data_IF_952373651530
#
_entry.id   IF_952373651530
#
_cell.length_a   1.000
_cell.length_b   1.000
_cell.length_c   1.000
_cell.angle_alpha   90.00
_cell.angle_beta   90.00
_cell.angle_gamma   90.00
#
_symmetry.space_group_name_H-M   'P 1'
#
loop_
_entity.id
_entity.type
_entity.pdbx_description
1 polymer ?
#
# COMPACT_ATOMS: atom_id res chain seq x y z
N UNK A 1 -4.68 16.23 -20.09
CA UNK A 1 -3.88 15.25 -20.85
C UNK A 1 -4.02 14.94 -22.64
N UNK A 2 -3.17 15.79 -22.98
CA UNK A 2 -3.02 15.95 -24.36
C UNK A 2 -2.66 14.60 -24.88
N UNK A 3 -3.60 13.73 -25.48
CA UNK A 3 -2.86 12.28 -26.11
C UNK A 3 -2.07 12.82 -27.18
N UNK A 4 -0.71 13.00 -27.97
CA UNK A 4 -0.45 13.34 -28.51
C UNK A 4 0.19 12.26 -28.95
N UNK A 5 -0.45 11.22 -30.04
CA UNK A 5 -0.31 10.18 -30.70
C UNK A 5 0.48 10.97 -32.07
N UNK A 6 1.77 11.28 -31.40
CA UNK A 6 2.66 11.02 -32.57
C UNK A 6 2.92 9.60 -32.74
N UNK A 7 2.58 8.79 -33.55
CA UNK A 7 3.77 7.66 -34.13
C UNK A 7 4.70 8.18 -34.13
N UNK A 8 6.07 8.23 -33.70
CA UNK A 8 6.96 8.32 -34.27
C UNK A 8 7.76 6.84 -34.53
N UNK A 9 7.06 6.32 -35.55
CA UNK A 9 7.53 5.30 -35.96
C UNK A 9 9.06 5.36 -36.45
N UNK A 10 9.98 4.23 -36.31
CA UNK A 10 11.11 4.39 -36.30
C UNK A 10 11.11 4.72 -37.14
N UNK A 11 11.76 5.63 -38.03
CA UNK A 11 12.18 6.19 -39.70
C UNK A 11 13.41 5.24 -39.72
N UNK A 12 14.26 5.00 -38.85
CA UNK A 12 15.30 4.67 -39.11
C UNK A 12 14.72 2.52 -39.37
N UNK A 13 14.04 2.25 -38.93
CA UNK A 13 13.30 0.69 -39.57
C UNK A 13 12.45 0.96 -40.59
N UNK A 14 12.02 1.65 -41.08
CA UNK A 14 11.55 2.02 -42.06
C UNK A 14 12.60 2.02 -43.34
N UNK A 15 13.58 2.79 -42.94
CA UNK A 15 15.22 2.90 -43.99
C UNK A 15 15.62 1.44 -44.04
N UNK A 16 15.85 0.88 -42.55
CA UNK A 16 16.79 -0.30 -42.67
C UNK A 16 15.75 -1.48 -43.60
N UNK A 17 13.97 -1.29 -43.17
CA UNK A 17 13.54 -2.43 -44.12
C UNK A 17 13.67 -2.28 -45.01
N UNK A 18 14.12 -1.01 -46.36
CA UNK A 18 13.89 -0.67 -47.65
C UNK A 18 15.40 -0.92 -48.33
N UNK A 19 16.41 -1.31 -47.46
CA UNK A 19 17.45 -1.13 -47.53
C UNK A 19 17.77 -2.75 -47.84
N UNK A 20 17.77 -3.39 -46.47
CA UNK A 20 17.41 -4.93 -46.76
C UNK A 20 16.65 -5.56 -47.49
N UNK A 21 15.26 -5.03 -47.75
CA UNK A 21 14.60 -5.53 -49.23
C UNK A 21 15.27 -5.40 -50.57
N UNK A 22 15.71 -4.44 -50.48
CA UNK A 22 16.64 -3.91 -51.61
C UNK A 22 17.91 -4.54 -51.78
N UNK A 23 17.94 -5.22 -51.33
CA UNK A 23 19.56 -5.74 -51.00
C UNK A 23 19.02 -7.29 -51.29
N UNK A 24 18.06 -7.70 -50.66
CA UNK A 24 17.29 -8.82 -51.27
C UNK A 24 17.15 -9.24 -52.48
N UNK A 25 16.23 -8.09 -52.92
CA UNK A 25 15.92 -8.55 -54.46
C UNK A 25 16.81 -8.15 -55.12
N UNK A 26 17.61 -7.64 -55.44
CA UNK A 26 19.31 -7.80 -55.33
C UNK A 26 19.45 -9.38 -55.50
N UNK A 27 20.32 -10.14 -54.71
CA UNK A 27 20.72 -11.44 -54.19
C UNK A 27 19.98 -12.62 -54.95
N UNK A 28 18.34 -12.19 -55.10
CA UNK A 28 17.52 -13.43 -55.28
C UNK A 28 17.38 -13.46 -57.24
N UNK A 29 17.64 -11.66 -57.34
CA UNK A 29 17.83 -11.67 -59.18
C UNK A 29 18.72 -12.37 -59.67
N UNK A 30 19.78 -11.86 -58.83
CA UNK A 30 21.24 -12.42 -59.37
C UNK A 30 21.59 -14.08 -59.21
N UNK A 31 21.34 -14.91 -58.04
CA UNK A 31 20.92 -16.04 -58.20
C UNK A 31 20.24 -16.93 -59.01
N UNK A 32 19.06 -16.17 -59.40
CA UNK A 32 18.18 -16.94 -60.47
C UNK A 32 19.03 -16.71 -61.76
N UNK A 33 19.65 -15.69 -62.30
CA UNK A 33 20.50 -14.99 -63.29
C UNK A 33 21.27 -16.40 -63.23
N UNK A 34 21.96 -16.47 -62.51
CA UNK A 34 23.57 -17.89 -62.16
C UNK A 34 22.53 -19.02 -63.08
N UNK A 35 21.63 -19.20 -62.69
CA UNK A 35 20.28 -20.82 -63.40
C UNK A 35 19.99 -20.75 -64.58
N UNK A 36 20.04 -19.88 -64.75
CA UNK A 36 19.76 -18.79 -66.40
C UNK A 36 17.93 -18.99 -66.07
N UNK A 37 17.05 -18.81 -65.45
CA UNK A 37 16.07 -18.53 -64.77
C UNK A 37 15.41 -17.71 -66.12
N UNK A 38 14.06 -18.26 -66.55
CA UNK A 38 13.37 -17.12 -67.66
C UNK A 38 13.08 -15.54 -66.63
N UNK A 39 13.40 -14.34 -67.77
CA UNK A 39 13.47 -13.34 -67.40
C UNK A 39 12.11 -12.93 -66.21
N UNK A 40 11.37 -13.17 -67.19
CA UNK A 40 9.55 -12.99 -66.07
C UNK A 40 9.71 -13.37 -64.43
N UNK A 41 10.36 -14.69 -64.33
CA UNK A 41 10.16 -15.48 -63.24
C UNK A 41 11.40 -15.00 -62.49
N UNK A 42 12.20 -14.10 -62.82
CA UNK A 42 13.30 -13.60 -62.44
C UNK A 42 13.20 -12.23 -61.56
N UNK A 43 12.40 -11.76 -61.98
CA UNK A 43 11.49 -10.08 -61.95
C UNK A 43 10.57 -10.57 -60.94
N UNK A 44 9.70 -11.23 -61.63
CA UNK A 44 8.49 -11.61 -60.20
C UNK A 44 9.03 -12.44 -59.06
N UNK A 45 9.95 -12.97 -58.97
CA UNK A 45 10.75 -13.78 -57.51
C UNK A 45 11.76 -12.64 -57.06
N UNK A 46 12.24 -11.68 -57.79
CA UNK A 46 13.17 -10.58 -56.83
C UNK A 46 12.22 -9.92 -56.17
N UNK A 47 11.18 -8.88 -57.34
CA UNK A 47 10.38 -7.97 -56.58
C UNK A 47 9.34 -8.54 -55.20
N UNK A 48 9.13 -9.75 -55.54
CA UNK A 48 7.87 -10.55 -54.20
C UNK A 48 9.01 -10.78 -52.92
N UNK A 49 9.79 -11.20 -53.44
CA UNK A 49 11.28 -11.49 -52.41
C UNK A 49 11.93 -10.17 -51.24
N UNK A 50 11.89 -9.23 -51.96
CA UNK A 50 12.31 -8.11 -51.70
C UNK A 50 11.40 -7.71 -51.35
N UNK A 51 10.34 -7.60 -51.24
CA UNK A 51 8.79 -6.87 -50.19
C UNK A 51 8.74 -8.00 -49.29
N UNK A 52 8.83 -9.29 -49.25
CA UNK A 52 8.20 -9.74 -48.50
C UNK A 52 9.49 -9.83 -47.58
N UNK A 53 10.84 -9.80 -47.86
CA UNK A 53 12.17 -9.39 -46.65
C UNK A 53 12.00 -7.82 -46.13
N UNK A 54 11.53 -6.93 -46.66
CA UNK A 54 11.79 -5.60 -46.26
C UNK A 54 10.23 -5.22 -45.53
N UNK A 55 8.78 -5.55 -45.21
CA UNK A 55 7.64 -6.29 -44.46
C UNK A 55 8.09 -7.03 -43.56
N UNK A 56 8.92 -8.18 -43.58
CA UNK A 56 8.93 -9.07 -42.16
C UNK A 56 10.14 -7.77 -41.11
N UNK A 57 11.05 -7.60 -42.02
CA UNK A 57 11.50 -6.73 -40.91
C UNK A 57 11.13 -5.33 -40.80
N UNK A 58 10.26 -4.71 -41.23
CA UNK A 58 9.68 -4.13 -40.40
C UNK A 58 8.57 -4.05 -39.51
N UNK A 59 8.17 -5.32 -40.01
CA UNK A 59 7.09 -5.65 -38.96
C UNK A 59 7.86 -6.14 -37.76
N UNK A 60 8.96 -7.12 -37.57
CA UNK A 60 9.47 -7.45 -36.37
C UNK A 60 9.91 -6.29 -35.80
N UNK A 61 10.77 -5.34 -36.39
CA UNK A 61 11.15 -4.28 -35.48
C UNK A 61 10.14 -3.50 -34.97
N UNK A 62 9.17 -3.00 -35.67
CA UNK A 62 7.94 -2.51 -34.85
C UNK A 62 7.50 -2.95 -34.10
N UNK A 63 7.34 -4.27 -33.81
CA UNK A 63 6.64 -4.96 -33.11
C UNK A 63 7.89 -4.83 -31.66
N UNK A 64 8.97 -4.61 -32.01
CA UNK A 64 9.99 -4.85 -30.82
C UNK A 64 10.14 -3.38 -30.24
N UNK A 65 10.07 -2.65 -31.07
CA UNK A 65 9.48 -1.07 -30.57
C UNK A 65 8.48 -0.92 -29.89
N UNK A 66 7.58 -1.44 -29.93
CA UNK A 66 6.59 -1.53 -29.39
C UNK A 66 6.26 -2.10 -27.51
N UNK A 67 6.72 -3.51 -27.80
CA UNK A 67 7.06 -4.08 -26.37
C UNK A 67 7.92 -3.47 -25.59
N UNK A 68 9.14 -2.85 -26.21
CA UNK A 68 10.02 -2.26 -25.47
C UNK A 68 8.91 -0.89 -24.58
N UNK A 69 8.26 -0.32 -25.60
CA UNK A 69 7.66 0.91 -24.97
C UNK A 69 6.33 0.58 -23.94
N UNK A 70 5.58 -0.56 -24.23
CA UNK A 70 5.27 -1.25 -22.94
C UNK A 70 5.53 -1.74 -22.14
N UNK A 71 6.90 -2.52 -22.22
CA UNK A 71 7.83 -2.98 -21.04
C UNK A 71 7.83 -1.36 -20.07
N UNK A 72 8.27 -0.63 -20.66
CA UNK A 72 8.70 0.65 -20.16
C UNK A 72 8.00 1.52 -19.43
N UNK A 73 6.10 1.76 -19.93
CA UNK A 73 5.14 2.06 -19.61
C UNK A 73 4.69 1.59 -18.49
N UNK A 74 4.65 -0.06 -18.21
CA UNK A 74 4.52 -0.84 -17.60
C UNK A 74 5.55 -1.13 -16.25
N UNK A 75 6.16 -0.81 -16.46
CA UNK A 75 7.45 -0.43 -15.24
C UNK A 75 7.23 0.42 -14.60
N UNK A 76 6.86 1.73 -15.05
CA UNK A 76 6.48 3.07 -14.32
C UNK A 76 4.98 2.73 -13.61
N UNK A 77 4.21 2.31 -14.33
CA UNK A 77 3.11 1.60 -13.66
C UNK A 77 3.01 1.23 -12.31
N UNK A 78 3.86 0.17 -12.18
CA UNK A 78 4.50 -0.99 -11.56
C UNK A 78 5.14 0.08 -10.34
N UNK A 79 6.13 0.95 -10.33
CA UNK A 79 6.68 1.74 -9.33
C UNK A 79 5.46 2.62 -8.65
N UNK A 80 4.89 3.15 -9.97
CA UNK A 80 3.83 4.26 -9.27
C UNK A 80 2.43 3.15 -8.07
N UNK A 81 2.15 2.28 -8.60
CA UNK A 81 1.55 1.25 -7.67
C UNK A 81 1.88 0.93 -6.55
N UNK A 82 3.21 0.26 -6.97
CA UNK A 82 4.07 0.44 -5.62
C UNK A 82 4.67 1.17 -4.40
N UNK A 83 4.71 2.38 -5.06
CA UNK A 83 5.09 4.14 -4.13
C UNK A 83 3.44 4.00 -3.94
N UNK A 84 2.31 3.99 -4.16
CA UNK A 84 0.87 4.05 -3.66
C UNK A 84 0.56 3.38 -2.55
N UNK A 85 0.84 1.78 -2.33
CA UNK A 85 1.05 0.98 -1.55
C UNK A 85 1.56 1.14 -0.81
N UNK A 86 2.73 2.08 -0.74
CA UNK A 86 3.59 2.47 -0.01
C UNK A 86 3.00 3.26 1.28
N UNK A 87 2.28 4.60 0.69
CA UNK A 87 1.82 5.88 1.16
C UNK A 87 0.76 5.21 1.81
N UNK A 88 -0.22 4.22 1.25
CA UNK A 88 -1.32 3.04 1.92
C UNK A 88 -0.40 2.91 3.18
N UNK A 89 -0.37 2.16 2.99
CA UNK A 89 1.04 1.18 4.20
C UNK A 89 1.58 2.33 5.71
N UNK A 90 1.84 2.74 5.17
CA UNK A 90 2.86 4.39 5.48
C UNK A 90 1.68 5.24 6.74
N UNK A 91 0.61 5.50 6.44
CA UNK A 91 -0.62 6.03 6.72
C UNK A 91 -2.04 5.20 7.47
N UNK A 92 -1.48 3.95 7.10
CA UNK A 92 -2.72 3.37 7.59
C UNK A 92 -2.72 2.92 9.38
N UNK A 93 -3.46 2.89 10.01
CA UNK A 93 -3.17 2.55 11.42
C UNK A 93 -3.93 1.09 11.88
N UNK A 94 -4.69 0.50 10.81
CA UNK A 94 -4.67 -1.01 10.66
C UNK A 94 -3.21 -1.75 10.78
N UNK A 95 -3.07 -2.92 11.56
CA UNK A 95 -2.03 -3.90 11.71
C UNK A 95 -1.89 -4.58 10.39
N UNK A 96 -0.91 -4.07 9.93
CA UNK A 96 -1.27 -4.86 8.93
C UNK A 96 0.07 -5.40 8.44
N UNK A 97 0.58 -6.57 7.40
CA UNK A 97 1.83 -7.01 7.40
C UNK A 97 1.68 -8.10 6.01
N UNK A 98 2.96 -7.61 5.16
CA UNK A 98 3.15 -8.44 3.88
C UNK A 98 4.00 -9.06 4.35
N UNK A 99 3.88 -10.79 4.05
CA UNK A 99 5.34 -11.95 3.61
C UNK A 99 4.91 -12.38 3.08
N UNK A 100 6.00 -13.55 2.85
CA UNK A 100 6.17 -14.29 2.04
C UNK A 100 5.64 -15.70 2.57
N UNK A 101 4.59 -16.61 2.29
CA UNK A 101 3.57 -17.98 2.64
C UNK A 101 4.87 -18.85 3.10
N UNK A 102 6.14 -19.18 2.37
CA UNK A 102 7.08 -20.42 2.85
C UNK A 102 8.40 -20.12 4.09
N UNK A 103 8.84 -18.80 3.55
CA UNK A 103 9.75 -18.56 4.37
C UNK A 103 9.23 -17.73 5.73
N UNK A 104 8.10 -17.21 5.82
CA UNK A 104 7.52 -15.89 6.91
C UNK A 104 8.63 -15.05 6.45
N UNK A 105 9.47 -14.52 5.76
CA UNK A 105 10.05 -13.57 6.04
C UNK A 105 9.26 -12.44 5.44
N UNK A 106 9.33 -10.97 6.18
CA UNK A 106 8.37 -9.69 6.01
C UNK A 106 9.02 -9.12 5.25
N UNK A 107 7.58 -8.24 3.91
CA UNK A 107 8.36 -7.45 3.04
C UNK A 107 8.15 -6.40 3.10
N UNK A 108 6.92 -6.21 4.17
CA UNK A 108 6.14 -4.76 4.25
C UNK A 108 5.48 -4.83 5.34
N UNK A 109 5.70 -3.88 6.54
CA UNK A 109 4.62 -3.85 7.56
C UNK A 109 4.08 -2.28 7.99
N UNK A 110 3.10 -2.31 8.65
CA UNK A 110 2.59 -0.89 8.54
C UNK A 110 3.02 -0.18 9.92
N UNK A 111 3.11 0.84 10.44
CA UNK A 111 3.38 1.36 11.86
C UNK A 111 2.88 0.85 12.79
N UNK A 112 0.90 0.60 12.71
CA UNK A 112 0.48 -0.18 13.15
C UNK A 112 0.59 -1.26 13.98
N UNK A 113 1.13 -1.66 13.09
CA UNK A 113 1.85 -3.01 13.28
C UNK A 113 2.94 -3.25 14.24
N UNK A 114 4.10 -2.20 14.11
CA UNK A 114 5.33 -1.78 14.67
C UNK A 114 4.46 -1.55 15.86
N UNK A 115 3.91 -0.15 16.03
CA UNK A 115 2.73 0.21 17.64
C UNK A 115 2.32 -1.58 18.07
N UNK A 116 1.86 -2.10 17.76
CA UNK A 116 1.18 -3.10 18.45
C UNK A 116 2.63 -4.33 19.25
N UNK A 117 3.38 -4.29 18.37
CA UNK A 117 4.65 -4.85 19.15
C UNK A 117 5.42 -4.22 19.89
N UNK A 118 4.87 -2.80 20.18
CA UNK A 118 5.83 -2.18 21.07
C UNK A 118 7.37 -1.83 20.45
N UNK A 119 7.41 -1.57 19.48
CA UNK A 119 8.67 -1.44 18.97
C UNK A 119 8.91 0.23 18.54
N UNK A 120 10.57 1.11 18.71
CA UNK A 120 10.46 1.99 18.17
C UNK A 120 9.88 2.08 16.76
N UNK A 121 9.34 2.95 16.18
CA UNK A 121 8.99 3.55 15.15
C UNK A 121 9.86 3.52 14.01
N UNK A 122 11.11 3.47 14.09
CA UNK A 122 12.43 3.72 13.16
C UNK A 122 12.70 2.35 13.23
N UNK A 123 12.67 1.32 13.58
CA UNK A 123 12.39 -0.06 13.66
C UNK A 123 11.90 -1.11 12.28
N UNK A 124 13.58 -0.79 11.03
CA UNK A 124 13.29 -1.72 10.01
C UNK A 124 13.09 -3.03 10.12
N UNK A 125 11.91 -3.63 10.33
CA UNK A 125 10.75 -4.94 10.08
C UNK A 125 11.09 -5.58 8.91
N UNK A 126 11.71 -5.49 7.41
CA UNK A 126 11.70 -6.01 6.48
C UNK A 126 12.91 -6.94 6.49
N UNK A 127 12.69 -7.99 6.33
CA UNK A 127 13.67 -9.31 5.82
C UNK A 127 13.94 -9.92 7.26
N UNK A 128 12.98 -9.65 8.02
CA UNK A 128 12.76 -10.40 9.24
C UNK A 128 12.18 -11.39 9.50
N UNK A 129 12.24 -12.11 10.28
CA UNK A 129 11.22 -13.59 10.25
C UNK A 129 10.18 -13.41 11.24
N UNK A 130 9.09 -13.41 10.58
CA UNK A 130 7.37 -13.26 11.04
C UNK A 130 7.72 -14.34 12.63
N UNK A 131 7.86 -15.20 13.08
CA UNK A 131 7.96 -16.29 13.93
C UNK A 131 8.81 -15.31 14.90
N UNK A 132 9.91 -15.50 14.84
CA UNK A 132 10.64 -14.58 15.61
C UNK A 132 10.05 -13.30 16.23
N UNK A 133 9.35 -12.34 15.30
CA UNK A 133 9.04 -10.97 15.84
C UNK A 133 7.96 -10.85 16.78
N UNK A 134 6.87 -12.18 16.12
CA UNK A 134 5.63 -12.44 17.28
C UNK A 134 6.11 -13.64 19.20
N UNK A 135 7.19 -14.32 18.80
CA UNK A 135 7.37 -14.68 19.71
C UNK A 135 6.86 -16.39 19.73
N UNK A 136 6.30 -16.55 18.65
CA UNK A 136 5.63 -17.79 18.32
C UNK A 136 6.42 -19.13 17.96
N UNK A 137 5.16 -19.73 17.73
CA UNK A 137 5.77 -21.44 17.14
C UNK A 137 5.69 -21.32 15.95
N UNK A 138 6.48 -21.50 15.24
CA UNK A 138 6.59 -21.90 13.40
C UNK A 138 5.32 -22.89 12.88
N UNK A 139 5.08 -23.79 13.88
CA UNK A 139 3.61 -24.51 13.26
C UNK A 139 2.48 -24.06 13.59
N UNK A 140 2.42 -23.15 14.22
CA UNK A 140 0.89 -22.92 14.78
C UNK A 140 0.87 -21.37 13.32
N UNK A 141 1.81 -20.49 13.46
CA UNK A 141 1.94 -19.89 12.16
C UNK A 141 1.79 -20.19 10.85
N UNK A 142 2.12 -21.65 10.37
CA UNK A 142 2.19 -21.81 9.01
C UNK A 142 0.76 -22.60 9.32
N UNK A 143 0.23 -23.30 10.02
CA UNK A 143 -1.32 -23.57 10.18
C UNK A 143 -2.40 -22.40 9.96
N UNK A 144 -2.12 -21.16 10.78
CA UNK A 144 -2.55 -19.99 10.43
C UNK A 144 -2.54 -18.99 8.73
N UNK A 145 -1.30 -19.68 8.23
CA UNK A 145 -1.17 -19.22 6.82
C UNK A 145 -2.15 -20.52 5.77
N UNK A 146 -1.92 -21.57 5.96
CA UNK A 146 -3.01 -22.68 5.95
C UNK A 146 -4.91 -22.48 5.77
N UNK A 147 -5.06 -21.74 6.92
CA UNK A 147 -6.15 -21.07 7.43
C UNK A 147 -6.48 -19.99 6.10
N UNK A 148 -5.61 -18.77 5.92
CA UNK A 148 -5.85 -18.19 5.22
C UNK A 148 -5.63 -18.37 3.55
N UNK A 149 -4.83 -19.61 3.46
CA UNK A 149 -5.08 -20.50 1.49
C UNK A 149 -6.25 -20.78 1.19
N UNK A 150 -7.09 -21.57 2.38
CA UNK A 150 -8.37 -21.92 2.57
C UNK A 150 -9.25 -21.01 2.32
N UNK A 151 -9.34 -20.18 3.08
CA UNK A 151 -10.50 -18.95 2.84
C UNK A 151 -11.09 -18.57 3.59
N UNK A 152 -11.67 -17.29 4.29
CA UNK A 152 -12.24 -17.48 5.21
C UNK A 152 -13.75 -18.47 5.22
N UNK A 153 -14.09 -18.55 4.04
CA UNK A 153 -15.71 -18.81 3.86
C UNK A 153 -15.81 -20.16 4.42
N UNK A 154 -14.80 -21.16 4.18
CA UNK A 154 -14.49 -22.58 4.32
C UNK A 154 -14.18 -23.53 5.85
N UNK A 155 -14.41 -22.09 7.01
CA UNK A 155 -14.01 -22.71 8.44
C UNK A 155 -14.38 -21.93 8.97
N UNK A 156 -15.15 -20.73 8.70
CA UNK A 156 -15.92 -19.95 9.96
C UNK A 156 -14.75 -19.96 11.91
N UNK A 157 -13.47 -20.19 11.62
CA UNK A 157 -12.79 -19.97 12.60
C UNK A 157 -11.41 -18.56 12.54
N UNK A 158 -11.85 -17.79 12.92
CA UNK A 158 -10.98 -17.23 13.37
C UNK A 158 -9.54 -17.45 13.69
N UNK A 159 -8.75 -16.82 13.04
CA UNK A 159 -6.87 -17.44 13.74
C UNK A 159 -6.42 -16.50 14.81
N UNK A 160 -6.73 -17.51 15.66
CA UNK A 160 -6.06 -16.33 17.36
C UNK A 160 -4.49 -17.28 17.41
N UNK A 161 -3.97 -15.96 17.96
CA UNK A 161 -2.62 -16.28 18.31
C UNK A 161 -2.43 -15.24 19.45
N UNK A 162 -1.80 -16.01 19.82
CA UNK A 162 -1.07 -15.80 21.38
C UNK A 162 0.51 -15.13 20.89
N UNK A 163 0.51 -14.11 20.64
CA UNK A 163 1.89 -12.90 20.28
C UNK A 163 2.52 -12.32 21.66
N UNK A 164 3.75 -12.70 21.76
CA UNK A 164 5.13 -12.67 22.47
C UNK A 164 5.70 -11.25 22.36
N UNK A 165 5.36 -10.19 22.40
CA UNK A 165 6.42 -9.25 21.75
C UNK A 165 7.95 -8.99 23.03
N UNK A 166 9.03 -8.84 22.34
CA UNK A 166 10.17 -8.33 22.65
C UNK A 166 10.33 -8.24 24.35
N UNK A 167 9.45 -7.62 24.91
CA UNK A 167 9.20 -6.86 26.08
C UNK A 167 8.72 -7.77 26.92
N UNK A 168 8.48 -9.03 26.29
CA UNK A 168 7.71 -10.01 27.67
C UNK A 168 6.12 -9.31 27.60
N UNK A 169 5.49 -9.03 27.09
CA UNK A 169 3.68 -8.66 26.31
C UNK A 169 3.19 -9.96 25.63
N UNK A 170 2.55 -10.17 26.25
CA UNK A 170 1.25 -10.90 25.54
C UNK A 170 0.21 -10.12 25.47
N UNK A 171 -0.19 -10.63 24.20
CA UNK A 171 -1.69 -10.45 23.61
C UNK A 171 -2.24 -11.52 22.87
N UNK A 172 -3.11 -11.51 22.88
CA UNK A 172 -4.18 -12.21 21.92
C UNK A 172 -4.39 -11.48 20.50
N UNK A 173 -4.30 -11.89 19.59
CA UNK A 173 -4.34 -11.28 17.95
C UNK A 173 -5.63 -12.28 16.82
N UNK A 174 -6.25 -11.67 16.62
CA UNK A 174 -6.68 -12.56 15.58
C UNK A 174 -6.25 -12.11 14.23
N UNK A 175 -5.99 -13.30 13.58
CA UNK A 175 -5.49 -12.61 12.40
C UNK A 175 -6.37 -13.12 10.91
N UNK A 176 -6.41 -12.00 10.23
CA UNK A 176 -7.13 -12.40 8.83
C UNK A 176 -6.17 -12.34 8.06
N UNK A 177 -6.45 -12.83 6.28
CA UNK A 177 -5.59 -12.06 5.41
C UNK A 177 -6.15 -12.51 4.44
N UNK A 178 -5.12 -12.15 2.64
CA UNK A 178 -5.30 -12.68 1.75
C UNK A 178 -4.54 -13.32 1.18
N UNK A 179 -4.20 -14.10 0.76
CA UNK A 179 -3.21 -15.29 0.02
C UNK A 179 -3.29 -14.99 -1.90
N UNK A 180 -2.11 -14.54 -1.91
CA UNK A 180 -1.60 -14.37 -3.33
C UNK A 180 -1.01 -15.39 -4.05
N UNK A 181 -1.87 -16.14 -5.08
CA UNK A 181 -1.11 -17.66 -5.35
C UNK A 181 0.39 -17.38 -6.28
N UNK A 182 0.17 -16.08 -6.98
CA UNK A 182 1.51 -15.79 -8.18
C UNK A 182 2.80 -16.10 -7.37
N UNK A 183 2.53 -14.93 -6.29
CA UNK A 183 3.89 -14.33 -5.39
C UNK A 183 4.25 -14.86 -4.57
N UNK A 184 3.48 -16.11 -4.15
CA UNK A 184 3.41 -16.69 -2.93
C UNK A 184 3.32 -15.81 -1.41
N UNK A 185 2.70 -14.79 -1.83
CA UNK A 185 2.80 -13.84 -0.28
C UNK A 185 1.39 -13.55 0.34
N UNK A 186 1.38 -13.37 1.33
CA UNK A 186 0.06 -12.97 2.37
C UNK A 186 0.05 -12.34 2.54
N UNK A 187 -0.93 -11.01 2.19
CA UNK A 187 -1.08 -9.90 2.84
C UNK A 187 -2.10 -9.89 4.35
N UNK A 188 -1.39 -9.64 5.36
CA UNK A 188 -2.68 -10.25 6.73
C UNK A 188 -2.49 -8.68 7.33
N UNK A 189 -3.74 -9.05 8.32
CA UNK A 189 -4.23 -7.49 9.28
C UNK A 189 -4.33 -8.46 10.66
N UNK A 190 -3.69 -7.90 11.71
CA UNK A 190 -4.16 -8.50 12.70
C UNK A 190 -4.85 -7.35 13.85
N UNK A 191 -5.63 -7.61 14.13
CA UNK A 191 -6.82 -7.44 15.21
C UNK A 191 -6.52 -8.03 16.83
N UNK A 192 -5.94 -6.97 17.38
CA UNK A 192 -5.95 -6.68 18.82
C UNK A 192 -7.24 -6.33 19.79
N UNK A 193 -7.83 -7.31 20.26
CA UNK A 193 -9.14 -6.86 20.70
C UNK A 193 -8.51 -5.68 22.18
N UNK A 194 -9.10 -4.58 22.21
CA UNK A 194 -8.63 -3.34 23.32
C UNK A 194 -8.18 -4.35 24.22
N UNK A 195 -7.44 -4.44 25.12
CA UNK A 195 -6.92 -4.83 26.03
C UNK A 195 -8.17 -4.28 27.25
N UNK A 196 -8.83 -5.38 28.03
CA UNK A 196 -9.79 -4.75 29.11
C UNK A 196 -9.30 -4.63 30.50
N UNK A 197 -7.97 -2.96 30.19
CA UNK A 197 -7.93 -2.69 31.58
C UNK A 197 -9.37 -2.31 32.04
N UNK A 198 -10.13 -3.03 32.32
CA UNK A 198 -11.01 -2.36 33.41
C UNK A 198 -10.60 -1.22 34.39
N UNK A 199 -9.03 -1.29 34.81
CA UNK A 199 -8.71 -0.35 35.62
C UNK A 199 -8.38 0.71 35.17
N UNK A 200 -7.92 0.75 33.63
CA UNK A 200 -7.52 1.77 33.22
C UNK A 200 -9.13 2.95 32.46
N UNK A 201 -10.01 1.65 32.40
CA UNK A 201 -11.19 2.62 32.35
C UNK A 201 -11.79 3.09 32.91
N UNK A 202 -11.88 2.29 34.37
CA UNK A 202 -12.39 2.39 35.54
C UNK A 202 -11.67 4.27 36.46
N UNK A 203 -10.01 4.02 36.40
CA UNK A 203 -9.41 5.56 36.62
C UNK A 203 -9.93 6.55 35.88
N UNK A 204 -9.89 6.32 34.19
CA UNK A 204 -10.59 7.31 33.88
C UNK A 204 -11.71 7.68 34.08
N UNK A 205 -12.41 6.80 34.28
CA UNK A 205 -14.10 7.22 34.47
C UNK A 205 -13.99 7.88 35.87
N UNK A 206 -13.07 7.33 36.79
CA UNK A 206 -12.90 8.34 38.35
C UNK A 206 -12.65 9.68 37.92
N UNK A 207 -11.16 10.03 37.31
CA UNK A 207 -10.89 11.51 36.54
C UNK A 207 -12.43 11.94 35.86
N UNK A 208 -12.60 11.33 35.40
CA UNK A 208 -13.87 12.39 34.30
C UNK A 208 -14.93 12.71 35.32
N UNK A 209 -15.03 12.07 36.49
CA UNK A 209 -16.23 12.03 37.53
C UNK A 209 -15.87 13.37 38.37
N UNK A 210 -14.62 13.18 38.58
CA UNK A 210 -13.45 14.18 39.67
C UNK A 210 -13.83 15.59 39.12
N UNK A 211 -13.14 15.15 37.26
CA UNK A 211 -13.29 16.41 36.90
C UNK A 211 -14.78 17.57 36.59
N UNK A 212 -15.98 16.58 36.62
CA UNK A 212 -17.35 16.97 36.81
C UNK A 212 -17.73 17.52 37.77
N UNK A 213 -17.22 16.89 39.34
CA UNK A 213 -17.81 17.31 40.85
C UNK A 213 -16.81 18.77 40.74
N UNK A 214 -14.95 18.53 40.23
CA UNK A 214 -14.88 20.23 40.15
C UNK A 214 -15.05 21.29 39.53
N UNK A 215 -15.51 21.03 38.15
CA UNK A 215 -16.48 21.73 37.73
C UNK A 215 -17.73 22.26 38.12
N UNK A 216 -18.50 21.82 38.59
CA UNK A 216 -19.83 22.16 40.03
C UNK A 216 -19.67 22.77 40.78
N UNK A 217 -18.15 22.10 41.16
CA UNK A 217 -17.99 23.09 42.90
C UNK A 217 -17.51 24.24 41.94
N UNK A 218 -16.57 24.39 41.17
CA UNK A 218 -16.33 25.93 40.62
C UNK A 218 -17.58 27.05 40.07
N UNK A 219 -18.67 26.55 39.38
CA UNK A 219 -19.82 26.86 39.35
C UNK A 219 -20.54 27.55 40.26
N UNK A 220 -20.74 26.19 41.46
CA UNK A 220 -21.23 26.60 42.58
C UNK A 220 -20.84 28.11 43.15
N UNK A 221 -19.46 27.97 43.19
CA UNK A 221 -18.25 29.49 44.30
C UNK A 221 -18.72 30.64 43.07
N UNK A 222 -18.12 29.91 42.10
CA UNK A 222 -18.48 31.33 41.37
C UNK A 222 -20.21 32.31 41.25
N UNK A 223 -21.11 31.13 41.11
CA UNK A 223 -22.69 32.07 41.50
C UNK A 223 -22.98 32.18 42.87
N UNK A 224 -21.99 31.64 44.05
CA UNK A 224 -22.28 32.24 45.50
C UNK A 224 -21.38 33.88 45.41
N UNK A 225 -20.22 33.53 44.98
CA UNK A 225 -19.43 34.99 44.62
C UNK A 225 -20.47 35.88 44.42
N UNK A 226 -20.94 36.17 43.37
CA UNK A 226 -22.03 36.65 42.41
C UNK A 226 -22.83 36.90 43.39
N UNK A 227 -23.37 36.41 44.04
CA UNK A 227 -24.69 36.62 45.26
C UNK A 227 -24.32 37.51 46.37
N UNK A 228 -23.23 36.97 46.63
CA UNK A 228 -22.24 37.66 48.04
C UNK A 228 -21.87 39.04 47.72
N UNK A 229 -21.18 39.20 46.10
CA UNK A 229 -21.46 40.66 45.86
C UNK A 229 -22.55 41.49 45.37
N UNK A 230 -24.16 40.53 45.14
CA UNK A 230 -24.92 41.55 45.47
C UNK A 230 -25.54 42.11 46.55
N UNK A 231 -25.55 41.17 47.44
CA UNK A 231 -25.61 40.86 49.24
C UNK A 231 -25.20 42.29 49.95
N UNK A 232 -23.42 42.64 49.22
CA UNK A 232 -22.76 43.39 49.76
C UNK A 232 -23.10 44.54 49.35
N UNK A 233 -23.50 44.97 48.01
CA UNK A 233 -24.06 45.92 47.11
C UNK A 233 -25.34 46.40 47.72
N UNK A 234 -25.99 45.81 48.16
CA UNK A 234 -27.58 45.37 48.57
C UNK A 234 -26.94 46.78 50.42
N UNK A 235 -26.52 45.83 51.40
CA UNK A 235 -26.24 46.25 52.29
C UNK A 235 -25.63 47.71 52.13
N UNK A 236 -24.80 48.26 51.25
CA UNK A 236 -24.35 49.32 51.36
C UNK A 236 -25.36 50.41 50.72
N UNK A 237 -26.01 50.18 49.69
CA UNK A 237 -27.32 50.55 49.47
C UNK A 237 -28.09 51.09 50.54
N UNK A 238 -28.77 50.15 51.55
CA UNK A 238 -29.16 50.54 52.51
C UNK A 238 -28.67 51.60 53.41
N UNK A 239 -27.09 51.55 53.16
CA UNK A 239 -26.76 52.28 54.64
C UNK A 239 -26.14 53.54 53.63
N UNK A 240 -26.80 54.21 52.36
CA UNK A 240 -26.80 55.47 51.68
C UNK A 240 -25.27 55.27 50.83
N UNK A 241 -24.48 54.32 50.73
CA UNK A 241 -23.64 54.52 50.23
C UNK A 241 -23.51 54.26 48.88
N UNK A 242 -22.26 54.04 47.94
CA UNK A 242 -21.99 53.60 46.40
C UNK A 242 -21.57 52.57 46.48
N UNK A 243 -22.61 51.34 45.39
CA UNK A 243 -21.88 50.13 44.94
C UNK A 243 -20.88 49.93 45.25
N UNK A 244 -20.01 48.88 45.69
CA UNK A 244 -18.68 48.06 45.31
C UNK A 244 -18.74 47.54 44.46
N UNK A 245 -19.34 46.66 43.58
CA UNK A 245 -18.74 45.85 42.89
C UNK A 245 -19.88 45.85 41.55
N UNK A 246 -18.87 46.11 40.33
CA UNK A 246 -20.09 46.65 39.14
C UNK A 246 -20.87 45.23 38.58
N UNK A 247 -22.43 45.31 37.95
CA UNK A 247 -22.83 43.85 37.67
C UNK A 247 -22.28 43.54 36.48
N UNK A 248 -21.76 42.46 36.36
CA UNK A 248 -20.98 41.98 35.15
C UNK A 248 -22.14 41.14 34.49
#
# INVERSE_FOLDING_TARGET
MKSKNSQDLPLSAIILALFLGVFSSLAIATGLIVIDAPAWGTYLFSALGGVMTASFIWTERSLVSQIKEKEFMLGIEVTRLQEFQDCLYSHSMACLVRFDAGTLIIDRASPGFIKMLRMPMESELRGQNLEVLLGVNTLMLESVVQLIKQGEEVLGKEAKLEIMSADGFSTNAVISGQYTPEDHIVEAAFFVDPVNNAERIADLGAVQKDLERFRKGMFRRETRILELKEEVNEVRRNAGLPARYEKV
#
